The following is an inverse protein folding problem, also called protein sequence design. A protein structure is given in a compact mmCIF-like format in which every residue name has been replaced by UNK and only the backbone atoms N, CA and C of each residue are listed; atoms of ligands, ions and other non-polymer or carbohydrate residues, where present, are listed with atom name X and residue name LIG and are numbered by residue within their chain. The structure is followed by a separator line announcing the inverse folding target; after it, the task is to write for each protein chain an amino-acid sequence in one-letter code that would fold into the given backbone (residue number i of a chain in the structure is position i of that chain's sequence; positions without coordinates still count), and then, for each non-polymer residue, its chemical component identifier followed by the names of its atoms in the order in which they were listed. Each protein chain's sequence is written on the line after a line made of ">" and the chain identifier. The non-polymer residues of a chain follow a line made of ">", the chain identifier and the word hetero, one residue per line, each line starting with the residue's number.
data_IF_642476978175
#
_entry.id   IF_642476978175
#
_cell.length_a   1.000
_cell.length_b   1.000
_cell.length_c   1.000
_cell.angle_alpha   90.00
_cell.angle_beta   90.00
_cell.angle_gamma   90.00
#
_symmetry.space_group_name_H-M   'P 1'
#
loop_
_entity.id
_entity.type
_entity.pdbx_description
1 polymer ?
#
# COMPACT_ATOMS: atom_id res chain seq x y z
N UNK A 1 12.23 -35.15 29.57
CA UNK A 1 12.99 -34.12 29.71
C UNK A 1 13.20 -33.19 28.35
N UNK A 2 12.11 -32.58 28.12
CA UNK A 2 11.80 -31.11 26.86
C UNK A 2 13.40 -30.40 27.64
N UNK A 3 14.12 -29.95 26.60
CA UNK A 3 15.13 -28.95 26.25
C UNK A 3 14.39 -27.47 25.89
N UNK A 4 13.74 -26.81 26.91
CA UNK A 4 13.04 -25.10 26.20
C UNK A 4 14.03 -24.37 25.74
N UNK A 5 14.09 -24.25 24.41
CA UNK A 5 15.60 -23.62 24.02
C UNK A 5 14.46 -22.56 24.24
N UNK A 6 15.50 -21.24 25.04
CA UNK A 6 15.21 -19.71 25.30
C UNK A 6 15.10 -19.17 24.00
N UNK A 7 13.98 -18.16 23.88
CA UNK A 7 14.07 -17.35 22.68
C UNK A 7 15.37 -16.19 22.85
N UNK A 8 15.80 -16.11 21.12
CA UNK A 8 17.18 -15.46 21.23
C UNK A 8 16.34 -13.78 21.53
N UNK A 9 16.96 -13.03 21.77
CA UNK A 9 16.66 -11.85 21.86
C UNK A 9 17.54 -11.05 20.40
N UNK A 10 15.87 -10.27 20.13
CA UNK A 10 15.72 -9.66 18.86
C UNK A 10 16.83 -8.61 18.49
N UNK A 11 17.15 -8.56 17.71
CA UNK A 11 18.75 -7.52 17.54
C UNK A 11 18.33 -6.36 17.25
N UNK A 12 18.84 -5.51 18.41
CA UNK A 12 18.52 -4.04 18.01
C UNK A 12 18.32 -3.62 17.03
N UNK A 13 17.21 -2.91 16.63
CA UNK A 13 17.21 -2.07 15.25
C UNK A 13 18.01 -1.34 14.60
N UNK A 14 18.86 -1.65 13.42
CA UNK A 14 19.91 -0.57 13.41
C UNK A 14 20.20 0.83 13.32
N UNK A 15 21.02 1.80 13.30
CA UNK A 15 20.31 3.02 12.90
C UNK A 15 19.70 3.54 11.77
N UNK A 16 19.79 2.75 10.70
CA UNK A 16 19.43 2.88 9.48
C UNK A 16 17.77 3.01 9.51
N UNK A 17 17.41 1.62 10.14
CA UNK A 17 15.64 1.04 10.27
C UNK A 17 15.56 2.13 11.56
N UNK A 18 16.25 3.14 12.49
CA UNK A 18 15.02 4.00 13.68
C UNK A 18 15.00 5.28 12.70
N UNK A 19 16.11 5.59 11.68
CA UNK A 19 16.06 6.91 11.08
C UNK A 19 14.68 6.68 10.35
N UNK A 20 14.11 5.60 9.79
CA UNK A 20 13.06 5.22 9.06
C UNK A 20 12.23 4.97 9.50
N UNK A 21 11.88 4.36 10.49
CA UNK A 21 11.02 4.38 11.77
C UNK A 21 10.27 5.65 11.79
N UNK A 22 11.43 6.83 12.40
CA UNK A 22 11.02 7.86 12.85
C UNK A 22 10.37 8.92 11.16
N UNK A 23 11.12 9.06 10.44
CA UNK A 23 10.86 9.59 9.13
C UNK A 23 9.46 8.75 8.40
N UNK A 24 9.19 7.66 8.63
CA UNK A 24 8.18 7.37 8.54
C UNK A 24 6.30 7.65 9.09
N UNK A 25 6.59 7.62 10.69
CA UNK A 25 6.01 8.30 11.31
C UNK A 25 5.53 9.71 11.13
N UNK A 26 6.52 10.81 11.02
CA UNK A 26 6.19 11.74 10.43
C UNK A 26 5.81 12.49 9.28
N UNK A 27 6.44 11.90 8.48
CA UNK A 27 6.17 12.06 7.03
C UNK A 27 4.42 11.56 7.08
N UNK A 28 4.07 10.43 7.68
CA UNK A 28 2.59 10.12 7.35
C UNK A 28 1.88 11.16 8.51
N UNK A 29 2.36 11.83 9.39
CA UNK A 29 1.61 12.63 9.82
C UNK A 29 1.29 14.39 9.69
N UNK A 30 2.50 14.84 9.32
CA UNK A 30 2.79 15.85 8.66
C UNK A 30 3.31 15.95 7.36
N UNK A 31 3.10 15.30 6.55
CA UNK A 31 3.54 15.20 4.94
C UNK A 31 4.90 15.53 4.43
N UNK A 32 5.26 15.57 3.57
CA UNK A 32 6.79 15.44 3.00
C UNK A 32 7.37 17.10 3.21
N UNK A 33 6.02 18.32 2.95
CA UNK A 33 6.93 19.37 2.82
C UNK A 33 7.01 20.14 4.23
N UNK A 34 5.97 19.55 5.39
CA UNK A 34 6.41 20.46 6.53
C UNK A 34 7.49 19.57 7.61
N UNK A 35 7.65 18.26 7.19
CA UNK A 35 8.83 17.45 8.25
C UNK A 35 10.08 18.08 8.05
N UNK A 36 11.02 18.31 8.79
CA UNK A 36 12.61 18.85 8.53
C UNK A 36 13.32 17.67 8.88
N UNK A 37 14.62 17.56 8.00
CA UNK A 37 15.30 16.53 8.26
C UNK A 37 16.18 16.45 9.78
N UNK A 38 15.89 18.01 10.26
CA UNK A 38 16.65 18.12 11.32
C UNK A 38 15.72 17.61 12.62
N UNK A 39 14.34 17.50 12.04
CA UNK A 39 13.47 16.93 13.35
C UNK A 39 13.47 15.27 13.52
N UNK A 40 13.50 14.80 11.90
CA UNK A 40 13.74 13.50 11.83
C UNK A 40 15.23 12.61 12.41
N UNK A 41 16.36 13.74 12.42
CA UNK A 41 17.35 13.32 13.03
C UNK A 41 17.71 13.45 14.84
N UNK A 42 16.60 14.57 15.02
CA UNK A 42 16.61 14.57 16.47
C UNK A 42 15.73 13.51 17.06
N UNK A 43 14.69 13.46 16.65
CA UNK A 43 13.80 12.18 17.11
C UNK A 43 14.35 10.71 16.88
N UNK A 44 15.41 10.41 15.89
CA UNK A 44 16.07 9.46 15.60
C UNK A 44 16.97 8.87 16.54
N UNK A 45 17.50 10.06 17.42
CA UNK A 45 18.83 10.21 18.11
C UNK A 45 20.04 10.16 17.14
N UNK A 46 20.38 10.90 16.10
CA UNK A 46 21.30 10.76 15.26
C UNK A 46 21.42 12.49 14.74
N UNK A 47 22.62 12.37 14.47
CA UNK A 47 23.30 14.00 14.20
C UNK A 47 23.23 13.95 12.59
N UNK A 48 23.06 15.01 11.72
CA UNK A 48 21.94 15.35 10.88
C UNK A 48 23.17 14.75 9.39
N UNK A 49 24.52 15.13 9.85
CA UNK A 49 25.45 14.29 9.13
C UNK A 49 25.52 12.99 8.77
N UNK A 50 24.70 11.53 9.90
CA UNK A 50 24.61 10.76 10.17
C UNK A 50 23.51 10.30 9.49
N UNK A 51 22.27 11.08 9.55
CA UNK A 51 21.30 11.21 8.70
C UNK A 51 21.27 11.12 6.63
N UNK A 52 22.28 12.10 6.81
CA UNK A 52 22.37 12.26 5.22
C UNK A 52 23.42 11.53 4.69
N UNK A 53 24.64 10.54 5.25
CA UNK A 53 25.58 9.63 5.02
C UNK A 53 24.54 8.44 4.94
N UNK A 54 23.39 8.15 5.90
CA UNK A 54 22.45 6.72 5.10
C UNK A 54 21.75 7.03 4.52
N UNK A 55 20.54 8.35 4.28
CA UNK A 55 20.18 8.51 3.28
C UNK A 55 20.12 9.44 1.66
N UNK A 56 20.93 10.56 2.03
CA UNK A 56 21.44 11.38 1.54
C UNK A 56 19.95 12.43 1.69
N UNK A 57 19.28 13.12 1.07
CA UNK A 57 18.37 13.95 0.66
C UNK A 57 17.23 13.60 1.42
N UNK A 58 16.58 14.96 1.46
CA UNK A 58 15.10 14.29 2.63
C UNK A 58 14.73 13.54 1.27
N UNK A 59 14.30 14.07 0.13
CA UNK A 59 13.34 13.21 -1.06
C UNK A 59 13.71 11.96 -1.20
N UNK A 60 15.21 11.30 -1.04
CA UNK A 60 15.30 10.22 -1.08
C UNK A 60 14.58 9.24 0.40
N UNK A 61 15.12 10.29 1.58
CA UNK A 61 14.52 9.49 2.82
C UNK A 61 13.05 9.48 2.71
N UNK A 62 12.32 10.26 2.69
CA UNK A 62 10.71 10.40 2.25
C UNK A 62 9.97 8.85 1.03
N UNK A 63 11.27 9.13 -0.15
CA UNK A 63 11.06 7.50 -0.98
C UNK A 63 11.41 6.49 0.07
N UNK A 64 12.02 6.25 0.68
CA UNK A 64 13.07 5.23 1.46
C UNK A 64 12.11 4.89 2.25
N UNK A 65 11.45 6.01 2.94
CA UNK A 65 10.61 5.60 4.30
C UNK A 65 8.93 5.10 3.66
N UNK A 66 8.48 5.68 2.63
CA UNK A 66 7.20 5.05 1.73
C UNK A 66 7.36 3.63 1.21
N UNK A 67 8.80 3.20 0.32
CA UNK A 67 9.15 2.26 -0.41
C UNK A 67 8.58 0.87 0.34
N UNK A 68 9.54 1.09 2.15
CA UNK A 68 9.49 -0.10 2.80
C UNK A 68 7.70 -0.57 3.38
N UNK A 69 6.96 0.08 3.50
CA UNK A 69 5.48 -0.89 3.59
C UNK A 69 4.92 -0.67 1.80
N UNK A 70 5.20 -0.15 1.54
CA UNK A 70 4.69 0.04 -0.06
C UNK A 70 5.19 -1.50 -1.01
N UNK A 71 6.57 -1.66 -1.25
CA UNK A 71 6.98 -3.11 -1.57
C UNK A 71 6.50 -4.29 -1.18
N UNK A 72 5.80 -4.36 0.58
CA UNK A 72 5.26 -5.82 1.10
C UNK A 72 4.08 -5.93 0.36
N UNK A 73 3.53 -4.67 -0.50
CA UNK A 73 2.22 -4.87 -0.60
C UNK A 73 2.40 -5.35 -2.37
N UNK A 74 2.96 -4.81 -3.43
CA UNK A 74 3.53 -5.19 -4.41
C UNK A 74 4.07 -6.38 -4.60
N UNK A 75 4.86 -6.73 -3.44
CA UNK A 75 5.37 -7.81 -3.98
C UNK A 75 4.48 -9.05 -3.13
N UNK A 76 3.55 -8.92 -2.30
CA UNK A 76 2.37 -9.66 -2.38
C UNK A 76 1.08 -9.81 -3.12
N UNK A 77 1.04 -8.52 -4.16
CA UNK A 77 0.41 -8.69 -5.15
C UNK A 77 1.47 -9.33 -6.43
N UNK A 78 1.96 -9.55 -6.41
CA UNK A 78 2.53 -9.73 -7.62
C UNK A 78 2.88 -11.61 -7.38
N UNK A 79 3.02 -12.20 -6.22
CA UNK A 79 3.31 -13.27 -5.38
C UNK A 79 1.57 -14.04 -5.76
N UNK A 80 0.64 -13.62 -5.37
CA UNK A 80 -0.40 -13.71 -5.45
C UNK A 80 -1.04 -13.89 -6.85
N UNK A 81 -0.88 -12.54 -7.90
CA UNK A 81 -0.85 -13.02 -9.46
C UNK A 81 -0.23 -14.16 -9.73
N UNK A 82 0.96 -14.48 -9.68
CA UNK A 82 2.17 -15.77 -10.37
C UNK A 82 1.52 -16.99 -9.72
N UNK A 83 0.40 -16.81 -8.51
CA UNK A 83 0.05 -18.31 -8.17
C UNK A 83 -1.11 -18.33 -8.91
N UNK A 84 -2.56 -17.79 -9.02
CA UNK A 84 -3.38 -17.28 -10.25
C UNK A 84 -3.38 -17.62 -11.86
N UNK A 85 -2.12 -17.66 -12.05
CA UNK A 85 -1.36 -17.61 -12.99
C UNK A 85 -0.75 -19.56 -13.04
N UNK A 86 -0.36 -19.73 -12.35
CA UNK A 86 -0.18 -21.04 -12.18
C UNK A 86 -1.09 -21.97 -11.95
N UNK A 87 -1.92 -21.64 -11.34
CA UNK A 87 -3.43 -22.56 -11.25
C UNK A 87 -4.43 -22.03 -12.79
N UNK A 88 -3.66 -21.36 -13.30
CA UNK A 88 -5.35 -21.53 -14.62
C UNK A 88 -4.79 -21.44 -15.77
N UNK A 89 -3.42 -21.39 -15.35
CA UNK A 89 -2.21 -21.80 -17.09
C UNK A 89 -2.54 -21.03 -17.99
N UNK A 90 -3.26 -21.17 -19.45
CA UNK A 90 -3.79 -20.36 -20.04
C UNK A 90 -5.65 -20.02 -20.02
N UNK A 91 -6.15 -20.71 -19.49
CA UNK A 91 -7.56 -20.06 -19.16
C UNK A 91 -7.51 -18.93 -18.34
N UNK A 92 -8.90 -17.96 -18.90
CA UNK A 92 -9.07 -16.66 -17.70
C UNK A 92 -8.80 -17.25 -16.50
N UNK A 93 -8.57 -16.35 -15.63
CA UNK A 93 -8.43 -16.66 -14.00
C UNK A 93 -10.23 -15.13 -13.86
N UNK A 94 -10.58 -16.19 -12.86
CA UNK A 94 -12.21 -15.87 -12.59
C UNK A 94 -11.86 -14.35 -11.96
N UNK A 95 -12.90 -13.39 -12.12
CA UNK A 95 -12.62 -12.08 -12.40
C UNK A 95 -12.70 -11.66 -11.02
N UNK A 96 -13.35 -12.20 -9.78
CA UNK A 96 -13.51 -12.12 -8.55
C UNK A 96 -11.79 -12.69 -7.67
N UNK A 97 -11.52 -13.60 -8.38
CA UNK A 97 -10.38 -14.22 -7.36
C UNK A 97 -9.45 -12.60 -8.46
N UNK A 98 -9.19 -12.30 -8.85
CA UNK A 98 -8.15 -11.46 -9.88
C UNK A 98 -8.59 -10.16 -9.00
N UNK A 99 -9.61 -9.94 -8.79
CA UNK A 99 -10.23 -8.52 -8.03
C UNK A 99 -9.74 -8.74 -6.72
N UNK A 100 -9.75 -9.76 -5.89
CA UNK A 100 -9.78 -10.21 -4.47
C UNK A 100 -8.05 -10.24 -4.27
N UNK A 101 -7.15 -10.34 -5.29
CA UNK A 101 -5.42 -10.82 -4.94
C UNK A 101 -4.78 -9.53 -5.29
N UNK A 102 -6.33 -8.45 -6.10
CA UNK A 102 -5.43 -7.15 -6.67
C UNK A 102 -5.51 -6.35 -5.03
N UNK A 103 -6.48 -6.20 -4.39
CA UNK A 103 -6.99 -5.51 -3.29
C UNK A 103 -6.57 -6.03 -1.86
N UNK A 104 -7.12 -7.32 -1.46
CA UNK A 104 -6.68 -7.79 -0.17
C UNK A 104 -5.17 -7.62 0.15
N UNK A 105 -3.84 -7.83 -0.24
CA UNK A 105 -2.84 -7.19 0.43
C UNK A 105 -2.35 -5.92 0.67
N UNK A 106 -3.11 -5.21 -0.06
CA UNK A 106 -3.58 -3.62 0.87
C UNK A 106 -4.14 -3.19 1.40
N UNK A 107 -5.57 -4.03 1.82
CA UNK A 107 -6.13 -3.63 2.50
C UNK A 107 -5.99 -4.17 4.06
N UNK A 108 -5.25 -5.85 3.66
CA UNK A 108 -4.95 -6.94 5.26
C UNK A 108 -3.77 -5.59 5.48
N UNK A 109 -2.66 -5.22 4.29
CA UNK A 109 -1.20 -4.84 5.04
C UNK A 109 -1.84 -3.00 6.18
N UNK A 110 -3.28 -2.32 6.00
CA UNK A 110 -4.01 -1.80 7.13
C UNK A 110 -3.72 -1.96 8.62
N UNK A 111 -3.80 -3.85 8.67
CA UNK A 111 -3.78 -3.90 10.15
C UNK A 111 -2.46 -3.94 10.38
N UNK A 112 -1.46 -3.37 10.03
CA UNK A 112 -0.52 -3.40 10.94
C UNK A 112 0.16 -1.61 11.10
N UNK A 113 0.48 -1.54 12.12
CA UNK A 113 1.08 0.06 12.31
C UNK A 113 2.27 0.88 11.35
N UNK A 114 2.87 -0.10 10.50
CA UNK A 114 3.48 0.24 9.36
C UNK A 114 2.75 0.19 8.07
N UNK A 115 1.90 -0.30 7.77
CA UNK A 115 0.98 -0.25 6.74
C UNK A 115 -0.23 0.94 6.79
N UNK A 116 -0.81 1.12 8.44
CA UNK A 116 -1.55 2.10 8.24
C UNK A 116 -0.58 3.59 8.00
N UNK A 117 0.97 3.55 8.70
CA UNK A 117 1.85 4.52 8.24
C UNK A 117 2.04 4.96 6.79
N UNK A 118 2.21 3.79 5.90
CA UNK A 118 2.36 4.17 4.52
C UNK A 118 1.16 4.30 3.67
N UNK A 119 -0.05 3.76 4.44
CA UNK A 119 -1.47 4.32 3.57
C UNK A 119 -1.33 5.69 4.21
N UNK A 120 -1.19 6.38 4.95
CA UNK A 120 -1.61 7.86 5.43
C UNK A 120 -0.53 8.47 4.47
N UNK A 121 0.81 8.05 4.25
CA UNK A 121 1.54 9.11 3.25
C UNK A 121 1.10 8.52 1.74
N UNK A 122 0.73 7.49 1.50
CA UNK A 122 -0.11 7.34 0.40
C UNK A 122 -0.92 8.15 -0.15
N UNK A 123 -1.93 8.15 1.07
CA UNK A 123 -3.16 9.83 0.80
C UNK A 123 -3.00 11.18 0.42
N UNK A 124 -1.77 11.49 1.34
CA UNK A 124 -1.12 12.62 1.26
C UNK A 124 -0.47 12.82 -0.30
N UNK A 125 -0.08 11.78 -0.54
CA UNK A 125 0.80 11.97 -1.97
C UNK A 125 -0.15 13.06 -2.99
N UNK A 126 -1.63 12.69 -2.82
CA UNK A 126 -2.39 13.49 -3.91
C UNK A 126 -2.22 14.96 -3.54
N UNK A 127 -1.63 15.75 -2.50
CA UNK A 127 -1.44 16.91 -2.15
C UNK A 127 0.38 17.14 -1.94
N UNK A 128 1.40 16.46 -2.66
CA UNK A 128 2.45 16.78 -2.39
C UNK A 128 2.77 17.15 -3.60
N UNK A 129 3.95 17.79 -3.69
CA UNK A 129 4.06 17.89 -5.42
C UNK A 129 4.22 16.85 -6.16
N UNK A 130 3.75 17.38 -7.53
CA UNK A 130 3.57 16.23 -8.43
C UNK A 130 4.22 15.58 -9.04
N UNK A 131 5.91 16.05 -9.37
CA UNK A 131 7.45 15.05 -9.12
C UNK A 131 8.00 14.02 -8.11
N UNK A 132 7.54 14.15 -6.69
CA UNK A 132 7.71 13.62 -6.02
C UNK A 132 6.70 12.49 -6.20
N UNK A 133 5.52 12.95 -6.19
CA UNK A 133 3.95 11.90 -5.91
C UNK A 133 4.39 10.95 -7.68
N UNK A 134 4.79 11.33 -8.43
CA UNK A 134 4.73 10.37 -9.21
C UNK A 134 6.35 9.74 -9.52
N UNK A 135 7.26 10.11 -9.26
CA UNK A 135 8.42 9.32 -8.85
C UNK A 135 8.50 7.99 -7.83
N UNK A 136 7.95 8.39 -6.65
CA UNK A 136 7.36 7.24 -5.47
C UNK A 136 6.48 6.59 -6.28
N UNK A 137 5.21 6.86 -7.14
CA UNK A 137 4.24 6.07 -7.49
C UNK A 137 4.78 5.10 -8.69
N UNK A 138 5.10 5.66 -9.35
CA UNK A 138 5.96 4.83 -11.09
C UNK A 138 7.07 4.03 -10.43
N UNK A 139 8.36 4.25 -9.36
CA UNK A 139 8.85 3.36 -8.94
C UNK A 139 8.53 1.89 -8.24
N UNK A 140 7.12 2.14 -7.30
CA UNK A 140 6.76 0.86 -6.71
C UNK A 140 5.52 0.14 -7.80
N UNK A 141 4.95 1.19 -8.24
CA UNK A 141 3.24 0.29 -8.33
C UNK A 141 3.30 0.02 -10.05
N UNK A 142 4.02 0.68 -10.90
CA UNK A 142 3.46 0.35 -12.35
C UNK A 142 3.83 -1.00 -12.63
N UNK A 143 4.95 -1.73 -12.47
CA UNK A 143 4.95 -3.00 -12.94
C UNK A 143 3.98 -4.06 -12.52
N UNK A 144 3.45 -3.69 -10.89
CA UNK A 144 2.00 -4.34 -10.81
C UNK A 144 0.75 -4.23 -11.05
N UNK A 145 1.05 -2.82 -11.49
CA UNK A 145 -0.46 -2.54 -11.81
C UNK A 145 -0.66 -2.46 -13.49
N UNK A 146 0.47 -2.40 -14.34
CA UNK A 146 0.16 -3.02 -15.70
C UNK A 146 0.23 -4.65 -15.74
N UNK A 147 0.53 -5.47 -15.08
CA UNK A 147 0.55 -6.84 -15.11
C UNK A 147 -0.72 -7.20 -14.60
N UNK A 148 -1.68 -6.67 -13.63
CA UNK A 148 -2.55 -6.97 -13.12
C UNK A 148 -3.95 -6.31 -14.57
N UNK A 149 -3.49 -5.24 -15.24
CA UNK A 149 -4.11 -4.11 -16.15
C UNK A 149 -4.09 -5.26 -17.15
N UNK A 150 -3.11 -6.07 -17.64
CA UNK A 150 -3.06 -7.31 -18.65
C UNK A 150 -3.80 -8.37 -18.44
N UNK A 151 -4.04 -8.82 -17.44
CA UNK A 151 -4.87 -9.74 -16.71
C UNK A 151 -6.32 -9.46 -16.92
N UNK A 152 -6.55 -8.36 -16.46
CA UNK A 152 -8.53 -7.46 -16.51
C UNK A 152 -8.43 -7.36 -18.27
N UNK A 153 -7.62 -7.25 -19.17
CA UNK A 153 -7.95 -7.34 -20.08
C UNK A 153 -8.09 -8.78 -21.01
N UNK A 154 -7.79 -9.57 -20.39
CA UNK A 154 -8.14 -10.85 -20.73
C UNK A 154 -9.28 -11.36 -20.09
N UNK A 155 -9.76 -11.41 -19.26
CA UNK A 155 -10.99 -11.60 -18.58
C UNK A 155 -12.37 -11.04 -19.30
N UNK A 156 -11.63 -9.65 -19.23
CA UNK A 156 -12.85 -8.03 -19.50
C UNK A 156 -12.65 -7.65 -20.91
N UNK A 157 -12.68 -9.16 -22.32
CA UNK A 157 -12.19 -8.47 -23.72
C UNK A 157 -13.13 -7.63 -24.49
N UNK A 158 -14.87 -7.50 -23.81
CA UNK A 158 -15.76 -6.49 -24.35
C UNK A 158 -15.24 -5.11 -24.16
N UNK A 159 -14.59 -4.32 -23.23
CA UNK A 159 -14.00 -3.30 -23.49
C UNK A 159 -13.05 -2.75 -23.44
N UNK A 160 -13.19 -1.50 -24.30
CA UNK A 160 -11.32 -0.87 -24.91
C UNK A 160 -10.47 -0.62 -23.64
N UNK A 161 -9.80 -0.14 -24.28
CA UNK A 161 -7.99 -0.10 -23.34
C UNK A 161 -8.60 0.90 -22.56
N UNK A 162 -9.55 2.13 -23.03
CA UNK A 162 -9.49 3.31 -22.65
C UNK A 162 -10.67 2.99 -21.40
N UNK A 163 -11.80 2.29 -21.38
CA UNK A 163 -12.32 2.56 -20.43
C UNK A 163 -12.05 1.20 -19.45
N UNK A 164 -11.29 0.45 -19.38
CA UNK A 164 -10.73 -0.29 -18.94
C UNK A 164 -9.72 0.53 -17.28
N UNK A 165 -9.10 0.99 -18.36
CA UNK A 165 -7.95 1.95 -17.69
C UNK A 165 -8.83 2.65 -16.37
N UNK A 166 -9.84 3.64 -17.10
CA UNK A 166 -10.62 4.32 -16.18
C UNK A 166 -11.24 3.64 -15.20
N UNK A 167 -11.68 2.32 -15.14
CA UNK A 167 -12.32 1.44 -14.28
C UNK A 167 -11.64 1.07 -12.99
N UNK A 168 -10.18 0.78 -13.99
CA UNK A 168 -9.20 0.19 -12.65
C UNK A 168 -8.97 1.32 -11.83
N UNK A 169 -9.07 2.85 -12.74
CA UNK A 169 -8.18 3.72 -12.12
C UNK A 169 -9.57 3.92 -10.96
N UNK A 170 -11.00 3.83 -11.26
CA UNK A 170 -12.22 4.02 -10.09
C UNK A 170 -11.88 2.95 -8.73
N UNK A 171 -11.69 2.02 -9.68
CA UNK A 171 -11.38 0.55 -8.74
C UNK A 171 -10.43 0.66 -7.41
N UNK A 172 -8.72 1.62 -8.16
CA UNK A 172 -7.88 1.82 -7.14
C UNK A 172 -8.35 3.03 -5.97
N UNK A 173 -9.09 4.16 -6.59
CA UNK A 173 -9.96 4.68 -5.50
C UNK A 173 -10.87 4.31 -4.50
N UNK A 174 -11.59 3.76 -5.23
CA UNK A 174 -12.75 3.39 -3.71
C UNK A 174 -11.52 2.37 -3.03
N UNK A 175 -10.78 1.50 -2.84
CA UNK A 175 -10.20 0.90 -2.25
C UNK A 175 -9.25 1.42 -0.88
N UNK A 176 -8.84 2.41 -1.64
CA UNK A 176 -7.86 3.09 -0.92
C UNK A 176 -8.09 4.03 -0.11
N UNK A 177 -9.99 4.80 -0.96
CA UNK A 177 -10.43 5.54 0.07
C UNK A 177 -11.47 4.99 1.76
N UNK A 178 -11.43 3.37 1.75
CA UNK A 178 -11.97 2.49 2.49
C UNK A 178 -10.60 2.39 3.40
N UNK A 179 -9.50 2.27 3.18
CA UNK A 179 -8.49 2.62 3.70
C UNK A 179 -7.80 4.18 4.88
N UNK A 180 -8.64 5.25 4.22
CA UNK A 180 -8.50 6.31 5.18
C UNK A 180 -9.17 6.35 6.53
N UNK A 181 -10.13 5.43 6.86
CA UNK A 181 -10.80 5.47 8.55
C UNK A 181 -10.86 7.05 9.19
N UNK A 182 -11.92 7.59 7.82
CA UNK A 182 -12.53 8.76 8.24
C UNK A 182 -13.85 9.19 9.16
N UNK A 183 -13.67 7.81 9.68
CA UNK A 183 -14.77 7.68 11.02
C UNK A 183 -16.24 7.77 10.09
N UNK A 184 -16.28 8.21 8.60
CA UNK A 184 -17.85 8.04 7.85
C UNK A 184 -18.92 7.47 8.05
N UNK A 185 -17.57 6.09 7.87
CA UNK A 185 -18.62 4.77 7.48
C UNK A 185 -19.39 4.33 9.19
N UNK A 186 -18.55 4.57 10.26
CA UNK A 186 -19.32 4.67 11.49
C UNK A 186 -20.44 5.78 11.64
N UNK A 187 -20.05 6.70 11.65
CA UNK A 187 -21.33 7.52 11.16
C UNK A 187 -22.11 7.48 10.10
N UNK A 188 -22.32 6.85 9.27
CA UNK A 188 -22.85 6.73 8.11
C UNK A 188 -23.95 5.56 8.61
N UNK A 189 -23.35 4.43 9.07
CA UNK A 189 -24.04 3.27 9.51
C UNK A 189 -24.64 3.21 10.99
N UNK A 190 -24.37 4.63 11.75
CA UNK A 190 -24.80 4.73 13.29
C UNK A 190 -24.28 3.52 14.26
N UNK A 191 -23.04 3.69 14.03
CA UNK A 191 -22.14 2.92 14.72
C UNK A 191 -22.19 0.98 14.19
N UNK A 192 -22.84 0.64 13.52
CA UNK A 192 -23.15 -1.03 13.09
C UNK A 192 -21.75 -1.50 12.34
N UNK A 193 -21.37 -0.72 11.70
CA UNK A 193 -19.86 -0.73 10.61
C UNK A 193 -18.81 -0.14 11.33
N UNK A 194 -17.91 -1.26 11.30
CA UNK A 194 -16.41 -0.64 11.85
C UNK A 194 -15.40 -0.66 10.64
N UNK A 195 -14.96 0.46 10.15
CA UNK A 195 -13.89 0.96 9.52
C UNK A 195 -12.50 0.12 9.24
N UNK A 196 -12.23 -0.39 10.28
CA UNK A 196 -11.40 -1.40 11.37
C UNK A 196 -11.12 -2.60 10.71
N UNK A 197 -12.41 -3.03 10.23
CA UNK A 197 -12.90 -4.78 9.68
C UNK A 197 -12.47 -4.84 8.13
N UNK A 198 -11.03 -4.84 8.16
CA UNK A 198 -10.51 -5.30 6.92
C UNK A 198 -11.02 -6.30 6.07
N UNK A 199 -10.99 -7.60 7.23
CA UNK A 199 -12.01 -8.91 6.12
C UNK A 199 -13.21 -8.37 5.99
N UNK A 200 -14.15 -7.79 6.67
CA UNK A 200 -15.21 -7.85 5.98
C UNK A 200 -15.25 -6.50 4.67
N UNK A 201 -14.78 -5.69 4.59
CA UNK A 201 -13.73 -4.47 3.81
C UNK A 201 -14.08 -4.96 2.50
N UNK A 202 -13.03 -6.30 2.63
CA UNK A 202 -12.93 -7.15 1.27
C UNK A 202 -14.13 -8.00 0.77
N UNK A 203 -14.79 -8.61 1.73
CA UNK A 203 -15.49 -8.97 1.34
C UNK A 203 -16.87 -7.95 0.56
N UNK A 204 -17.22 -6.94 1.01
CA UNK A 204 -17.80 -6.16 0.44
C UNK A 204 -17.22 -5.45 -0.83
N UNK A 205 -16.28 -4.97 -0.68
CA UNK A 205 -15.57 -4.38 -2.41
C UNK A 205 -15.76 -5.26 -2.83
N UNK A 206 -14.75 -6.52 -2.85
CA UNK A 206 -15.12 -7.02 -4.62
C UNK A 206 -15.72 -7.55 -5.32
N UNK A 207 -17.11 -7.54 -4.45
CA UNK A 207 -18.25 -8.29 -5.50
C UNK A 207 -19.04 -6.45 -6.18
N UNK A 208 -18.73 -5.26 -5.25
CA UNK A 208 -19.20 -3.88 -5.59
C UNK A 208 -17.88 -3.85 -7.38
N UNK A 209 -16.68 -4.18 -7.21
CA UNK A 209 -15.70 -3.98 -8.01
C UNK A 209 -15.95 -4.80 -9.25
N UNK A 210 -15.88 -5.95 -8.66
CA UNK A 210 -16.50 -6.94 -9.90
C UNK A 210 -17.28 -6.33 -10.91
N UNK A 211 -18.78 -5.84 -10.21
CA UNK A 211 -19.59 -5.69 -11.10
C UNK A 211 -19.67 -4.01 -11.46
N UNK A 212 -18.80 -3.31 -11.11
CA UNK A 212 -17.93 -2.08 -12.08
C UNK A 212 -17.29 -2.10 -13.05
N UNK A 213 -16.62 -3.49 -12.83
CA UNK A 213 -15.70 -3.76 -13.91
C UNK A 213 -15.98 -4.60 -14.79
N UNK A 214 -16.87 -5.21 -14.76
CA UNK A 214 -17.70 -5.60 -15.57
C UNK A 214 -19.21 -5.24 -16.64
N UNK A 215 -19.55 -4.22 -16.22
CA UNK A 215 -20.39 -3.53 -16.51
C UNK A 215 -20.74 -3.07 -17.93
N UNK A 216 -21.97 -3.36 -18.75
CA UNK A 216 -21.70 -3.17 -20.18
C UNK A 216 -22.56 -1.72 -20.49
#
# INVERSE_FOLDING_TARGET
>A
MTVTETPRPEAAPSVRDRILDVAQGLFSEQGYAATSTRAIAQAAGVNLAQLHYHYGAKRDLFKAAYLRGAVQVTDARARALAALRAEHGTAPIPLEALVRSFVTPFMLNGQTPEGRATMRMHARLHTEPDDIAKEVLSTVYDDTTLAYLAEFRRVLPHLDHATLCWRVYFAMGAYRYTLLRTGRLEMMSGGVCDSADFERAVDEIVPFLCAGLSAG
#
